data_IF_465404644735
#
_entry.id   IF_465404644735
#
_cell.length_a   1.000
_cell.length_b   1.000
_cell.length_c   1.000
_cell.angle_alpha   90.00
_cell.angle_beta   90.00
_cell.angle_gamma   90.00
#
_symmetry.space_group_name_H-M   'P 1'
#
loop_
_entity.id
_entity.type
_entity.pdbx_description
1 polymer ?
#
# COMPACT_ATOMS: atom_id res chain seq x y z
N UNK A 1 -5.01 -31.35 -6.25
CA UNK A 1 -3.66 -30.59 -5.81
C UNK A 1 -4.47 -29.42 -5.34
N UNK A 2 -4.39 -29.24 -3.74
CA UNK A 2 -4.35 -28.16 -3.65
C UNK A 2 -3.28 -27.39 -2.86
N UNK A 3 -3.62 -25.98 -3.50
CA UNK A 3 -2.44 -24.99 -3.58
C UNK A 3 -2.67 -24.37 -1.94
N UNK A 4 -1.65 -25.03 -1.08
CA UNK A 4 -1.05 -24.37 0.20
C UNK A 4 -1.52 -22.96 -0.70
N UNK A 5 -1.61 -22.64 -0.54
CA UNK A 5 -1.35 -20.55 0.19
C UNK A 5 -0.84 -20.48 1.58
N UNK A 6 0.30 -20.02 0.69
CA UNK A 6 0.86 -19.88 2.23
C UNK A 6 0.56 -19.09 3.12
N UNK A 7 0.33 -19.62 4.35
CA UNK A 7 -0.34 -18.91 5.99
C UNK A 7 0.22 -17.70 5.88
N UNK A 8 1.62 -16.71 5.29
CA UNK A 8 2.03 -15.60 5.27
C UNK A 8 1.23 -14.77 4.03
N UNK A 9 0.41 -15.52 3.03
CA UNK A 9 -0.15 -14.60 1.84
C UNK A 9 -1.69 -14.41 2.44
N UNK A 10 -2.02 -14.84 3.54
CA UNK A 10 -3.38 -14.10 4.48
C UNK A 10 -2.66 -12.78 5.09
N UNK A 11 -1.93 -13.13 5.81
CA UNK A 11 -1.67 -11.67 6.52
C UNK A 11 -0.70 -10.76 6.38
N UNK A 12 -0.61 -10.74 4.70
CA UNK A 12 0.24 -9.90 4.09
C UNK A 12 -1.17 -8.97 3.83
N UNK A 13 -2.04 -9.66 3.01
CA UNK A 13 -3.44 -9.33 2.68
C UNK A 13 -4.22 -8.21 4.00
N UNK A 14 -4.14 -8.96 4.90
CA UNK A 14 -4.49 -8.13 6.13
C UNK A 14 -4.25 -7.17 6.36
N UNK A 15 -2.87 -6.93 6.13
CA UNK A 15 -1.65 -5.57 6.74
C UNK A 15 -2.06 -5.14 5.19
N UNK A 16 -2.22 -5.06 4.12
CA UNK A 16 -2.50 -4.19 3.11
C UNK A 16 -3.49 -3.24 2.97
N UNK A 17 -4.72 -4.55 3.52
CA UNK A 17 -5.72 -3.60 4.21
C UNK A 17 -6.14 -2.79 5.29
N UNK A 18 -5.35 -2.57 6.28
CA UNK A 18 -4.97 -2.11 7.34
C UNK A 18 -4.50 -1.08 6.66
N UNK A 19 -3.36 -0.48 6.15
CA UNK A 19 -2.28 0.51 5.56
C UNK A 19 -3.16 1.31 4.88
N UNK A 20 -4.07 0.32 4.06
CA UNK A 20 -5.09 1.07 3.12
C UNK A 20 -6.11 2.26 4.01
N UNK A 21 -6.48 1.57 4.49
CA UNK A 21 -7.57 2.06 5.37
C UNK A 21 -7.55 3.02 6.42
N UNK A 22 -5.83 2.87 7.03
CA UNK A 22 -5.32 3.61 7.81
C UNK A 22 -4.94 5.11 6.68
N UNK A 23 -4.46 5.13 5.56
CA UNK A 23 -4.15 5.67 4.62
C UNK A 23 -5.43 6.53 4.04
N UNK A 24 -6.09 6.04 3.80
CA UNK A 24 -7.16 6.50 3.50
C UNK A 24 -8.41 7.40 4.38
N UNK A 25 -7.78 7.16 5.35
CA UNK A 25 -8.46 8.15 6.78
C UNK A 25 -7.16 9.60 6.69
N UNK A 26 -6.18 9.47 6.19
CA UNK A 26 -5.34 10.36 6.10
C UNK A 26 -5.44 11.58 5.30
N UNK A 27 -5.82 10.69 3.58
CA UNK A 27 -5.39 11.10 2.42
C UNK A 27 -6.85 10.90 1.72
N UNK A 28 -7.38 12.03 1.04
CA UNK A 28 -8.44 11.76 0.14
C UNK A 28 -8.07 10.81 -1.51
N UNK A 29 -8.12 9.86 -1.19
CA UNK A 29 -7.87 8.93 -2.47
C UNK A 29 -8.82 8.74 -3.78
N UNK A 30 -8.69 9.03 -4.85
CA UNK A 30 -9.55 8.51 -6.24
C UNK A 30 -9.34 6.90 -6.13
N UNK A 31 -10.93 6.35 -7.00
CA UNK A 31 -10.98 4.67 -7.07
C UNK A 31 -9.62 4.70 -7.73
N UNK A 32 -8.97 4.86 -8.61
CA UNK A 32 -7.75 4.73 -9.43
C UNK A 32 -6.53 5.18 -8.41
N UNK A 33 -6.43 5.98 -7.65
CA UNK A 33 -5.30 5.78 -6.97
C UNK A 33 -5.20 4.94 -5.35
N UNK A 34 -6.40 4.40 -5.16
CA UNK A 34 -6.33 3.28 -4.41
C UNK A 34 -6.13 2.09 -5.18
N UNK A 35 -6.21 1.85 -6.17
CA UNK A 35 -6.01 0.34 -7.10
C UNK A 35 -4.42 0.28 -7.59
N UNK A 36 -3.65 1.80 -7.54
CA UNK A 36 -2.22 2.23 -8.14
C UNK A 36 -1.34 1.65 -6.66
N UNK A 37 -2.30 2.93 -5.35
CA UNK A 37 -1.00 2.60 -4.03
C UNK A 37 -1.42 0.93 -3.29
N UNK A 38 -2.74 0.36 -3.34
CA UNK A 38 -2.55 -1.25 -3.03
C UNK A 38 -1.84 -2.14 -4.04
N UNK A 39 -2.09 -1.75 -5.59
CA UNK A 39 -0.82 -2.82 -6.54
C UNK A 39 0.93 -2.42 -5.61
N UNK A 40 1.14 -1.09 -5.40
CA UNK A 40 2.26 -1.05 -5.28
C UNK A 40 2.71 -1.58 -3.61
N UNK A 41 1.65 -1.25 -2.37
CA UNK A 41 1.86 -2.22 -1.44
C UNK A 41 2.19 -3.23 -1.59
N UNK A 42 1.84 -4.40 -1.97
CA UNK A 42 1.56 -5.53 -2.79
C UNK A 42 2.96 -6.01 -3.28
N UNK A 43 3.80 -4.64 -4.18
CA UNK A 43 4.82 -5.56 -4.44
C UNK A 43 6.02 -5.12 -3.59
N UNK A 44 5.46 -3.77 -2.71
CA UNK A 44 6.86 -3.32 -1.83
C UNK A 44 6.86 -4.52 -0.30
N UNK A 45 5.96 -4.83 -0.30
CA UNK A 45 5.46 -5.90 0.84
C UNK A 45 5.86 -7.81 0.58
N UNK A 46 5.64 -7.64 -1.01
CA UNK A 46 6.21 -9.20 -1.53
C UNK A 46 7.81 -9.47 -1.09
N UNK A 47 7.34 -10.67 -0.57
CA UNK A 47 9.02 -10.80 0.30
C UNK A 47 9.95 -10.35 0.86
N UNK A 48 8.72 -9.78 1.80
CA UNK A 48 9.27 -9.59 3.74
C UNK A 48 8.50 -10.54 4.61
N UNK A 49 9.28 -10.75 5.02
CA UNK A 49 9.18 -12.28 6.10
C UNK A 49 9.03 -11.49 7.75
N UNK A 50 8.52 -10.23 8.04
CA UNK A 50 8.68 -9.43 9.19
C UNK A 50 6.92 -9.13 9.59
N UNK A 51 7.42 -8.70 10.61
CA UNK A 51 5.95 -8.91 11.44
C UNK A 51 4.58 -8.35 11.12
N UNK A 52 3.71 -8.50 10.96
CA UNK A 52 2.34 -7.41 10.74
C UNK A 52 2.42 -6.10 11.23
N UNK A 53 2.82 -5.77 12.82
CA UNK A 53 2.58 -4.14 12.72
C UNK A 53 4.13 -3.44 12.16
N UNK A 54 5.41 -4.32 11.90
CA UNK A 54 6.16 -2.97 11.53
C UNK A 54 6.15 -2.89 10.22
N UNK A 55 5.71 -4.05 9.46
CA UNK A 55 4.60 -4.22 7.68
C UNK A 55 4.08 -2.91 7.48
N UNK A 56 3.39 -2.75 8.54
CA UNK A 56 2.08 -1.72 8.58
C UNK A 56 2.78 -0.18 8.66
N UNK A 57 3.62 -0.60 9.89
CA UNK A 57 4.14 1.35 9.36
C UNK A 57 4.82 1.50 8.20
N UNK A 58 5.73 0.16 7.88
CA UNK A 58 6.73 0.71 6.54
C UNK A 58 6.16 0.74 5.24
N UNK A 59 4.84 0.14 5.36
CA UNK A 59 3.76 0.42 4.25
C UNK A 59 3.21 2.13 4.61
N UNK A 60 2.79 2.35 5.82
CA UNK A 60 2.50 3.77 5.69
C UNK A 60 3.25 4.84 5.26
N UNK A 61 4.93 4.56 5.98
CA UNK A 61 5.84 5.40 5.40
C UNK A 61 5.99 5.68 3.76
N UNK A 62 6.03 4.24 3.75
CA UNK A 62 6.20 4.25 1.97
C UNK A 62 5.10 4.94 0.67
N UNK A 63 3.94 5.02 1.17
CA UNK A 63 2.76 5.56 0.80
C UNK A 63 2.97 6.83 1.01
N UNK A 64 3.55 7.57 1.97
CA UNK A 64 3.46 9.05 2.60
C UNK A 64 4.97 9.58 1.72
N UNK A 65 6.43 8.90 1.52
CA UNK A 65 7.23 9.19 1.23
C UNK A 65 6.75 9.43 -0.52
N UNK A 66 6.17 8.45 -1.25
CA UNK A 66 5.49 8.55 -2.41
C UNK A 66 4.89 9.70 -3.06
N UNK A 67 4.34 9.85 -2.28
CA UNK A 67 3.80 11.48 -2.45
C UNK A 67 4.02 12.87 -2.50
N UNK A 68 4.80 12.72 -1.36
CA UNK A 68 5.24 14.07 -1.21
C UNK A 68 6.65 13.98 -2.41
N UNK A 69 6.98 13.20 -3.42
CA UNK A 69 7.84 12.94 -4.60
C UNK A 69 6.77 13.58 -5.65
N UNK A 70 5.27 12.74 -5.73
CA UNK A 70 4.58 13.63 -6.72
C UNK A 70 4.04 14.45 -6.52
N UNK A 71 4.89 15.60 -6.62
CA UNK A 71 4.54 17.23 -6.77
C UNK A 71 3.54 17.19 -7.63
N UNK A 72 2.46 17.71 -7.15
CA UNK A 72 1.31 18.23 -8.18
C UNK A 72 2.01 18.53 -9.37
N UNK A 73 1.59 18.24 -10.58
CA UNK A 73 1.68 18.68 -11.57
C UNK A 73 0.33 19.19 -11.39
N UNK A 74 0.69 20.40 -11.41
CA UNK A 74 -0.67 21.27 -11.55
C UNK A 74 -0.47 20.88 -13.38
N UNK A 75 -1.52 20.88 -13.19
CA UNK A 75 -2.00 20.41 -14.84
C UNK A 75 -2.22 22.53 -15.36
N UNK A 76 -0.55 22.70 -16.57
CA UNK A 76 -0.59 24.18 -17.01
C UNK A 76 -1.57 24.57 -18.05
N UNK A 77 -1.82 25.17 -17.62
CA UNK A 77 -3.06 25.70 -18.99
C UNK A 77 -1.99 26.76 -19.92
N UNK A 78 -1.77 26.34 -21.08
CA UNK A 78 -1.64 26.90 -22.03
C UNK A 78 -1.45 26.25 -23.40
#
# INVERSE_FOLDING_TARGET
MGTLVPFAALTVMDTIEKIMQAYGMMVNLTQDQTTDARQRLKVFLAGKPEDTPKLTIEGLKFLRGERVSRTRRARSPV
#
